data_IF_137906584322
#
_entry.id   IF_137906584322
#
_cell.length_a   1.000
_cell.length_b   1.000
_cell.length_c   1.000
_cell.angle_alpha   90.00
_cell.angle_beta   90.00
_cell.angle_gamma   90.00
#
_symmetry.space_group_name_H-M   'P 1'
#
loop_
_entity.id
_entity.type
_entity.pdbx_description
1 polymer ?
#
# COMPACT_ATOMS: atom_id res chain seq x y z
N UNK A 1 24.69 16.01 14.03
CA UNK A 1 24.45 16.06 13.95
C UNK A 1 23.68 16.60 13.17
N UNK A 2 23.78 16.07 13.72
CA UNK A 2 23.00 16.06 12.59
C UNK A 2 22.47 15.81 12.55
N UNK A 3 22.31 15.93 13.14
CA UNK A 3 21.41 16.21 11.97
C UNK A 3 21.07 16.01 11.56
N UNK A 4 20.36 15.67 11.76
CA UNK A 4 20.45 15.56 11.32
C UNK A 4 19.80 15.83 11.15
N UNK A 5 19.57 15.11 11.23
CA UNK A 5 19.19 14.99 10.98
C UNK A 5 18.90 15.07 10.19
N UNK A 6 18.89 15.04 10.44
CA UNK A 6 18.81 14.89 9.38
C UNK A 6 18.12 14.88 8.78
N UNK A 7 18.43 14.58 9.77
CA UNK A 7 18.53 14.23 9.19
C UNK A 7 18.24 13.50 8.56
N UNK A 8 18.21 13.58 8.41
CA UNK A 8 17.94 13.21 8.40
C UNK A 8 17.86 13.02 7.81
N UNK A 9 17.27 12.76 8.04
CA UNK A 9 17.07 12.30 7.58
C UNK A 9 17.76 11.97 6.86
N UNK A 10 17.66 11.67 7.20
CA UNK A 10 17.64 11.84 6.35
C UNK A 10 18.69 11.17 6.99
N UNK A 11 18.38 10.70 6.37
CA UNK A 11 18.71 10.26 6.35
C UNK A 11 18.90 9.56 6.99
N UNK A 12 19.06 9.45 6.64
CA UNK A 12 18.94 8.25 7.86
C UNK A 12 18.77 7.01 7.23
N UNK A 13 17.38 7.09 7.39
CA UNK A 13 17.37 5.44 6.54
C UNK A 13 17.87 5.38 4.81
N UNK A 14 18.13 4.26 4.38
CA UNK A 14 18.36 4.38 3.01
C UNK A 14 17.58 5.26 2.42
N UNK A 15 18.09 5.84 1.34
CA UNK A 15 17.73 6.63 -0.16
C UNK A 15 16.55 5.46 -1.09
N UNK A 16 15.07 5.29 -0.79
CA UNK A 16 14.68 4.46 -1.46
C UNK A 16 15.10 4.63 -3.07
N UNK A 17 15.26 3.64 -3.67
CA UNK A 17 15.05 3.68 -5.39
C UNK A 17 14.32 4.01 -5.58
N UNK A 18 14.09 4.66 -7.25
CA UNK A 18 13.18 5.03 -7.40
C UNK A 18 12.35 4.32 -8.27
N UNK A 19 12.82 3.29 -8.42
CA UNK A 19 11.80 2.10 -9.04
C UNK A 19 11.78 1.22 -7.99
N UNK A 20 11.28 1.52 -6.95
CA UNK A 20 11.06 0.75 -5.81
C UNK A 20 10.11 0.79 -4.66
N UNK A 21 10.20 0.01 -4.18
CA UNK A 21 9.21 0.37 -2.92
C UNK A 21 9.73 -0.06 -1.71
N UNK A 22 8.86 0.10 -0.37
CA UNK A 22 9.88 0.14 1.22
C UNK A 22 8.42 -0.62 1.59
N UNK A 23 8.72 -1.46 2.82
CA UNK A 23 7.37 -2.06 3.53
C UNK A 23 8.11 -1.99 4.97
N UNK A 24 7.50 -1.88 6.05
CA UNK A 24 7.50 -1.38 6.87
C UNK A 24 6.92 -1.31 7.86
N UNK A 25 7.10 -1.75 9.38
CA UNK A 25 5.93 -2.09 10.55
C UNK A 25 5.73 -0.66 11.23
N UNK A 26 4.62 0.16 11.27
CA UNK A 26 4.62 1.47 12.45
C UNK A 26 3.51 1.39 13.10
N UNK A 27 3.71 1.13 13.89
CA UNK A 27 2.99 1.40 15.64
C UNK A 27 1.91 0.19 15.51
N UNK A 28 0.77 0.65 14.42
CA UNK A 28 -0.16 -0.70 14.48
C UNK A 28 -0.56 -0.95 12.94
N UNK A 29 -0.18 -0.44 12.26
CA UNK A 29 0.24 -1.09 10.88
C UNK A 29 1.09 -1.12 10.16
N UNK A 30 1.10 -1.76 8.77
CA UNK A 30 2.36 -2.21 7.92
C UNK A 30 2.17 -0.39 7.15
N UNK A 31 3.16 0.07 7.20
CA UNK A 31 3.46 1.02 5.87
C UNK A 31 4.52 0.79 4.69
N UNK A 32 3.71 1.02 3.62
CA UNK A 32 4.32 0.72 2.42
C UNK A 32 4.57 2.20 1.60
N UNK A 33 5.88 2.64 0.91
CA UNK A 33 6.16 3.81 0.36
C UNK A 33 6.76 3.20 -1.00
N UNK A 34 5.61 3.90 -2.07
CA UNK A 34 5.77 3.70 -3.60
C UNK A 34 6.78 4.43 -4.30
N UNK A 35 8.15 4.50 -4.77
CA UNK A 35 8.74 4.74 -5.26
C UNK A 35 8.12 6.07 -6.47
N UNK A 36 8.69 6.56 -6.73
CA UNK A 36 8.05 7.47 -8.20
C UNK A 36 7.96 6.59 -9.25
N UNK A 37 8.94 5.98 -9.79
CA UNK A 37 9.56 5.34 -11.15
C UNK A 37 9.07 3.34 -10.56
N UNK A 38 8.56 3.06 -9.94
CA UNK A 38 7.95 1.85 -9.97
C UNK A 38 7.33 1.28 -10.53
N UNK A 39 7.41 0.35 -11.33
CA UNK A 39 7.16 -0.41 -12.64
C UNK A 39 6.59 -1.45 -11.79
N UNK A 40 5.21 -2.09 -12.43
CA UNK A 40 4.79 -2.67 -11.74
C UNK A 40 3.94 -4.11 -12.89
N UNK A 41 5.03 -4.71 -13.20
CA UNK A 41 4.25 -5.96 -13.80
C UNK A 41 4.03 -7.16 -13.23
N UNK A 42 3.75 -8.35 -13.59
CA UNK A 42 3.27 -9.80 -12.92
C UNK A 42 4.15 -10.09 -11.37
N UNK A 43 5.59 -10.03 -12.24
CA UNK A 43 6.46 -10.59 -10.71
C UNK A 43 6.45 -9.74 -9.58
N UNK A 44 6.62 -8.17 -10.25
CA UNK A 44 6.49 -7.04 -9.52
C UNK A 44 5.33 -7.09 -8.46
N UNK A 45 4.52 -7.38 -8.98
CA UNK A 45 3.06 -6.82 -8.22
C UNK A 45 2.83 -8.28 -7.28
N UNK A 46 3.74 -9.51 -7.62
CA UNK A 46 3.34 -10.55 -6.38
C UNK A 46 4.26 -10.06 -5.55
N UNK A 47 5.72 -10.28 -6.00
CA UNK A 47 6.86 -9.31 -4.78
C UNK A 47 5.87 -8.33 -3.89
N UNK A 48 5.12 -7.22 -3.97
CA UNK A 48 4.69 -6.16 -3.70
C UNK A 48 3.83 -7.02 -2.33
N UNK A 49 2.74 -7.52 -3.29
CA UNK A 49 1.70 -7.97 -2.40
C UNK A 49 2.49 -9.15 -0.93
N UNK A 50 2.95 -9.94 -1.45
CA UNK A 50 3.92 -10.95 -0.82
C UNK A 50 4.64 -9.61 0.72
N UNK A 51 5.53 -9.59 0.20
CA UNK A 51 6.21 -8.70 1.32
C UNK A 51 5.12 -7.80 2.16
N UNK A 52 4.16 -7.17 1.44
CA UNK A 52 3.23 -6.56 2.64
C UNK A 52 2.18 -7.53 3.65
N UNK A 53 2.03 -8.58 2.83
CA UNK A 53 1.55 -9.52 3.61
C UNK A 53 1.88 -10.41 4.73
N UNK A 54 3.77 -10.45 4.16
CA UNK A 54 4.34 -11.12 5.42
C UNK A 54 4.32 -10.14 6.17
N UNK A 55 4.54 -8.77 5.92
CA UNK A 55 5.00 -7.91 7.17
C UNK A 55 3.89 -7.90 8.02
N UNK A 56 2.57 -7.73 7.63
CA UNK A 56 1.28 -7.92 8.29
C UNK A 56 0.85 -9.09 8.84
N UNK A 57 1.48 -10.35 8.90
CA UNK A 57 1.40 -11.39 9.58
C UNK A 57 2.69 -11.40 10.65
N UNK A 58 3.63 -11.01 10.39
CA UNK A 58 4.50 -11.44 11.15
C UNK A 58 4.38 -10.46 12.31
N UNK A 59 3.97 -9.02 12.12
CA UNK A 59 3.19 -8.03 13.11
C UNK A 59 1.91 -8.16 13.61
N UNK A 60 1.19 -9.21 13.74
CA UNK A 60 -0.20 -9.22 13.40
C UNK A 60 -1.35 -8.34 13.52
N UNK A 61 -0.64 -7.24 12.87
CA UNK A 61 -1.97 -6.55 12.48
C UNK A 61 -2.66 -6.39 11.10
N UNK A 62 -3.85 -5.98 10.63
CA UNK A 62 -5.13 -6.00 9.63
C UNK A 62 -5.03 -4.64 9.14
N UNK A 63 -3.82 -4.03 9.58
CA UNK A 63 -3.76 -2.25 8.87
C UNK A 63 -2.99 -1.98 7.70
N UNK A 64 -2.92 -2.02 6.78
CA UNK A 64 -2.11 -1.36 5.71
C UNK A 64 -2.37 -0.14 5.16
N UNK A 65 -1.18 0.94 5.17
CA UNK A 65 -1.34 2.08 4.47
C UNK A 65 -0.23 2.20 3.16
N UNK A 66 -0.82 2.23 2.26
CA UNK A 66 0.38 2.33 0.69
C UNK A 66 0.42 3.94 0.17
N UNK A 67 1.35 4.75 0.47
CA UNK A 67 1.85 5.92 0.14
C UNK A 67 2.95 6.29 -1.05
N UNK A 68 2.73 7.15 -1.73
CA UNK A 68 3.66 7.61 -2.94
C UNK A 68 3.44 7.67 -3.94
N UNK A 69 3.61 6.89 -4.64
CA UNK A 69 3.05 7.64 -5.71
C UNK A 69 3.08 6.25 -7.09
N UNK A 70 1.71 6.88 -7.72
CA UNK A 70 0.81 5.84 -8.39
C UNK A 70 1.58 5.26 -9.51
N UNK A 71 2.02 3.84 -9.22
CA UNK A 71 2.72 3.34 -10.82
C UNK A 71 2.11 3.70 -11.97
N UNK A 72 3.23 4.14 -12.81
CA UNK A 72 2.53 5.19 -14.24
C UNK A 72 2.09 3.91 -15.39
N UNK A 73 2.41 2.46 -15.11
CA UNK A 73 2.10 1.75 -15.69
C UNK A 73 0.18 1.39 -16.36
N UNK A 74 -0.17 1.61 -17.67
CA UNK A 74 -1.68 0.94 -17.82
C UNK A 74 -2.16 -0.07 -17.04
N UNK A 75 -3.21 0.13 -16.58
CA UNK A 75 -3.70 -1.17 -16.19
C UNK A 75 -4.83 -1.85 -16.68
N UNK A 76 -4.99 -2.82 -16.99
CA UNK A 76 -5.88 -3.48 -17.58
C UNK A 76 -6.84 -3.80 -16.52
N UNK A 77 -8.13 -4.22 -16.94
CA UNK A 77 -9.24 -5.21 -16.09
C UNK A 77 -8.67 -6.03 -15.73
N UNK A 78 -7.64 -6.94 -16.15
CA UNK A 78 -7.38 -8.33 -15.80
C UNK A 78 -6.21 -7.76 -14.91
N UNK A 79 -5.28 -7.42 -14.85
CA UNK A 79 -4.30 -6.76 -14.09
C UNK A 79 -4.64 -6.24 -12.59
N UNK A 80 -5.59 -5.74 -12.17
CA UNK A 80 -6.45 -4.79 -11.27
C UNK A 80 -7.03 -6.24 -10.77
N UNK A 81 -7.98 -7.47 -11.73
CA UNK A 81 -8.40 -8.31 -10.76
C UNK A 81 -7.17 -9.09 -10.15
N UNK A 82 -6.06 -9.48 -10.94
CA UNK A 82 -4.60 -10.38 -10.11
C UNK A 82 -4.12 -9.60 -8.92
N UNK A 83 -4.32 -8.25 -9.35
CA UNK A 83 -4.07 -7.80 -7.81
C UNK A 83 -4.68 -7.69 -6.55
N UNK A 84 -6.00 -8.04 -6.98
CA UNK A 84 -7.38 -7.76 -6.06
C UNK A 84 -7.13 -9.23 -5.17
N UNK A 85 -6.51 -10.44 -6.26
CA UNK A 85 -6.36 -11.33 -5.78
C UNK A 85 -5.38 -11.58 -4.68
N UNK A 86 -4.20 -11.45 -5.16
CA UNK A 86 -2.81 -11.13 -4.48
C UNK A 86 -2.97 -10.33 -3.20
N UNK A 87 -3.43 -9.15 -3.19
CA UNK A 87 -4.00 -8.66 -2.19
C UNK A 87 -5.19 -8.48 -1.28
N UNK A 88 -6.03 -9.82 -1.61
CA UNK A 88 -6.79 -10.41 -0.49
C UNK A 88 -6.47 -11.95 -0.30
N UNK A 89 -5.11 -12.68 -0.65
CA UNK A 89 -4.88 -13.68 0.11
C UNK A 89 -4.95 -13.95 1.28
N UNK A 90 -4.82 -13.05 2.55
CA UNK A 90 -4.81 -12.40 3.80
C UNK A 90 -6.09 -11.86 4.00
N UNK A 91 -7.21 -12.93 4.75
CA UNK A 91 -8.35 -11.90 4.76
C UNK A 91 -8.78 -11.00 5.78
N UNK A 92 -9.93 -10.54 5.59
CA UNK A 92 -10.08 -9.46 6.63
C UNK A 92 -9.12 -7.69 7.34
N UNK A 93 -8.18 -8.25 5.87
CA UNK A 93 -7.39 -7.05 5.80
C UNK A 93 -7.95 -5.36 6.04
N UNK A 94 -7.67 -4.18 6.35
CA UNK A 94 -7.93 -2.89 6.05
C UNK A 94 -6.62 -2.15 4.99
N UNK A 95 -6.72 -1.58 3.53
CA UNK A 95 -6.06 -1.34 3.46
C UNK A 95 -6.50 0.00 2.67
N UNK A 96 -5.81 1.12 3.27
CA UNK A 96 -5.57 2.54 2.37
C UNK A 96 -4.75 2.94 1.68
N UNK A 97 -5.42 3.20 0.43
CA UNK A 97 -4.07 4.30 -0.55
C UNK A 97 -4.43 5.66 -0.34
N UNK A 98 -3.02 5.65 -0.10
CA UNK A 98 -2.74 7.62 -0.30
C UNK A 98 -1.74 8.10 -1.27
N UNK A 99 -2.14 7.95 -2.64
CA UNK A 99 -1.18 8.24 -3.33
C UNK A 99 -0.79 9.23 -4.40
N UNK A 100 -0.06 9.71 -4.99
CA UNK A 100 -0.15 10.87 -5.48
C UNK A 100 -1.31 11.67 -6.43
N UNK A 101 -1.93 10.42 -7.05
CA UNK A 101 -2.96 10.37 -8.50
C UNK A 101 -3.62 9.33 -7.29
N UNK A 102 -5.40 9.28 -7.79
CA UNK A 102 -6.30 8.29 -7.81
C UNK A 102 -6.27 7.55 -9.14
N UNK A 103 -6.45 6.49 -8.86
CA UNK A 103 -7.09 5.43 -10.01
C UNK A 103 -8.44 5.73 -10.89
N UNK A 104 -8.35 5.37 -11.99
CA UNK A 104 -9.77 5.49 -12.29
C UNK A 104 -10.70 5.00 -11.58
N UNK A 105 -12.10 5.87 -11.92
CA UNK A 105 -13.14 5.42 -10.36
C UNK A 105 -13.53 3.55 -10.94
N UNK A 106 -13.36 3.34 -12.40
CA UNK A 106 -13.87 2.28 -12.62
C UNK A 106 -13.07 0.88 -12.20
N UNK A 107 -11.68 1.30 -12.00
CA UNK A 107 -10.82 0.31 -12.10
C UNK A 107 -10.53 0.40 -10.15
N UNK A 108 -10.69 1.58 -9.31
CA UNK A 108 -10.79 1.74 -7.82
C UNK A 108 -12.01 0.26 -7.82
N UNK A 109 -13.32 0.72 -8.11
CA UNK A 109 -14.02 0.10 -7.67
C UNK A 109 -14.04 -1.41 -7.98
N UNK A 110 -13.39 -1.66 -9.10
CA UNK A 110 -12.85 -3.39 -9.11
C UNK A 110 -12.36 -3.95 -8.27
N UNK A 111 -11.12 -2.62 -8.26
CA UNK A 111 -10.28 -3.84 -7.16
C UNK A 111 -11.02 -3.79 -5.70
N UNK A 112 -11.99 -2.93 -5.18
CA UNK A 112 -12.75 -2.89 -4.19
C UNK A 112 -13.63 -4.42 -3.82
N UNK A 113 -14.41 -4.60 -5.21
CA UNK A 113 -15.25 -5.36 -5.26
C UNK A 113 -14.47 -7.11 -4.93
N UNK A 114 -13.14 -6.95 -6.09
CA UNK A 114 -12.32 -8.30 -5.48
C UNK A 114 -12.10 -8.90 -4.34
N UNK A 115 -11.24 -7.28 -3.77
CA UNK A 115 -10.96 -7.70 -2.49
C UNK A 115 -11.84 -8.21 -1.62
N UNK A 116 -13.36 -7.77 -1.81
CA UNK A 116 -14.44 -7.71 -0.72
C UNK A 116 -14.64 -9.47 -0.49
N UNK A 117 -14.40 -10.12 -1.34
CA UNK A 117 -15.03 -11.27 -1.87
C UNK A 117 -14.23 -12.34 -0.28
N UNK A 118 -13.27 -11.94 0.14
CA UNK A 118 -12.69 -12.41 1.17
C UNK A 118 -12.53 -11.04 2.64
N UNK A 119 -13.93 -10.63 2.21
CA UNK A 119 -13.89 -9.29 3.73
C UNK A 119 -12.30 -8.70 3.91
N UNK A 120 -12.14 -8.33 3.12
CA UNK A 120 -10.62 -7.39 3.21
C UNK A 120 -11.54 -5.75 2.35
N UNK A 121 -11.00 -4.70 3.07
CA UNK A 121 -11.78 -2.95 2.66
C UNK A 121 -10.73 -2.75 2.50
N UNK A 122 -10.82 -2.09 0.97
CA UNK A 122 -9.79 -1.51 0.53
C UNK A 122 -10.32 0.27 0.19
N UNK A 123 -9.52 1.55 0.62
CA UNK A 123 -10.18 2.79 0.22
C UNK A 123 -9.14 3.43 -0.36
N UNK A 124 -9.36 4.75 -1.30
CA UNK A 124 -8.45 5.16 -1.80
C UNK A 124 -8.77 6.77 -1.46
N UNK A 125 -7.42 6.96 -0.92
CA UNK A 125 -7.25 8.48 -0.29
C UNK A 125 -6.28 9.61 -1.05
N UNK A 126 -6.64 10.70 -1.47
CA UNK A 126 -5.43 11.69 -1.69
C UNK A 126 -4.99 13.05 -0.42
N UNK A 127 -5.75 12.56 0.54
CA UNK A 127 -5.34 12.99 1.42
C UNK A 127 -4.57 12.16 3.08
N UNK A 128 -3.06 12.27 3.39
CA UNK A 128 -2.85 11.50 4.67
C UNK A 128 -3.31 11.03 5.77
N UNK A 129 -4.20 12.05 6.35
CA UNK A 129 -4.84 12.35 7.60
C UNK A 129 -5.80 11.62 7.46
N UNK A 130 -6.54 11.65 6.29
CA UNK A 130 -8.03 10.72 6.30
C UNK A 130 -7.73 9.46 6.16
N UNK A 131 -6.44 8.71 5.50
CA UNK A 131 -6.26 7.55 5.55
C UNK A 131 -6.30 7.13 6.99
N UNK A 132 -5.37 7.72 7.57
CA UNK A 132 -4.98 7.21 8.61
C UNK A 132 -6.11 7.20 9.85
N UNK A 133 -7.16 8.27 9.59
CA UNK A 133 -8.61 8.41 10.28
C UNK A 133 -9.15 7.14 10.07
N UNK A 134 -9.12 6.73 8.23
CA UNK A 134 -10.47 5.62 8.09
C UNK A 134 -9.45 4.43 8.57
N UNK A 135 -8.03 4.11 8.75
CA UNK A 135 -7.67 2.73 9.45
C UNK A 135 -7.51 2.53 10.39
N UNK A 136 -8.14 3.98 11.76
CA UNK A 136 -7.53 3.87 13.12
C UNK A 136 -9.47 3.60 13.57
N UNK A 137 -10.53 4.33 12.80
CA UNK A 137 -11.84 4.41 12.94
C UNK A 137 -12.22 3.12 12.49
N UNK A 138 -11.89 2.46 11.58
CA UNK A 138 -13.07 1.49 10.88
C UNK A 138 -12.09 0.46 10.80
N UNK A 139 -11.12 0.09 11.32
CA UNK A 139 -10.04 -0.81 11.50
C UNK A 139 -10.48 -1.87 12.91
N UNK A 140 -10.65 -2.49 12.64
CA UNK A 140 -10.22 -4.12 13.72
C UNK A 140 -9.78 -3.11 15.33
N UNK A 141 -10.69 -3.74 16.66
CA UNK A 141 -10.11 -3.19 17.45
C UNK A 141 -8.95 -3.17 17.84
#
# INVERSE_FOLDING_TARGET
>A
MRKDKKVQTVLLSPILPENDFRVEFREDHVYVYVGPNYKINARQRKEFWDKVLTTSELNNTQRILIEGYRPKAELTTIDVIEAGRLASAKPNLWIAFCLDELFPDDLRELFEVVVASRLVRAKFFTDHQQAIIWLRNNGPA
#
